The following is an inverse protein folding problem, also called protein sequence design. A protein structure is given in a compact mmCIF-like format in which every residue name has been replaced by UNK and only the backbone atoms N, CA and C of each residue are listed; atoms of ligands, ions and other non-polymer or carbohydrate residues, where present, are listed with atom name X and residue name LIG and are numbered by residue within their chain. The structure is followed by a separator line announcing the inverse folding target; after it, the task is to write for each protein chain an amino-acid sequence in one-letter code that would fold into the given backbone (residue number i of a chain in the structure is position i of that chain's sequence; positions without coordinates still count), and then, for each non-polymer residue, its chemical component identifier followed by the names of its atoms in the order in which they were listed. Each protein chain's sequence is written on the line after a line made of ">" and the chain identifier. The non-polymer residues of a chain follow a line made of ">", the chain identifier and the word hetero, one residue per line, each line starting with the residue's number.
data_IF_804436133341
#
_entry.id   IF_804436133341
#
_cell.length_a   1.000
_cell.length_b   1.000
_cell.length_c   1.000
_cell.angle_alpha   90.00
_cell.angle_beta   90.00
_cell.angle_gamma   90.00
#
_symmetry.space_group_name_H-M   'P 1'
#
loop_
_entity.id
_entity.type
_entity.pdbx_description
1 polymer ?
#
# COMPACT_ATOMS: atom_id res chain seq x y z
N UNK A 1 2.80 -5.49 -8.00
CA UNK A 1 1.74 -4.37 -7.93
C UNK A 1 1.96 -3.31 -6.34
N UNK A 2 2.24 -2.10 -6.83
CA UNK A 2 2.85 -1.36 -5.28
C UNK A 2 1.90 -0.03 -5.74
N UNK A 3 1.95 0.65 -4.04
CA UNK A 3 2.02 2.52 -4.48
C UNK A 3 3.01 2.95 -4.04
N UNK A 4 2.84 4.43 -4.95
CA UNK A 4 4.41 5.43 -4.46
C UNK A 4 3.44 6.32 -3.57
N UNK A 5 3.58 7.17 -2.77
CA UNK A 5 3.53 8.66 -2.07
C UNK A 5 4.92 8.98 -2.31
N UNK A 6 4.41 10.20 -3.12
CA UNK A 6 6.07 11.02 -2.76
C UNK A 6 5.36 12.16 -1.71
N UNK A 7 6.90 12.65 -1.37
CA UNK A 7 6.90 13.92 -0.44
C UNK A 7 6.43 15.05 -1.15
N UNK A 8 6.24 15.34 -2.34
CA UNK A 8 5.75 16.41 -3.17
C UNK A 8 3.71 16.39 -3.17
N UNK A 9 3.56 15.12 -2.50
CA UNK A 9 2.20 14.83 -2.78
C UNK A 9 1.44 15.19 -1.33
N UNK A 10 0.57 15.86 -1.50
CA UNK A 10 -0.81 15.82 -0.19
C UNK A 10 -1.41 14.70 0.21
N UNK A 11 -1.66 13.87 -0.59
CA UNK A 11 -2.44 12.34 -1.18
C UNK A 11 -1.95 11.86 -1.80
N UNK A 12 -2.02 10.43 -2.20
CA UNK A 12 -2.96 9.66 -3.12
C UNK A 12 -3.73 9.07 -3.51
N UNK A 13 -4.56 9.34 -4.53
CA UNK A 13 -6.18 8.18 -4.35
C UNK A 13 -5.71 7.00 -5.04
N UNK A 14 -6.35 5.96 -4.71
CA UNK A 14 -6.45 4.30 -4.82
C UNK A 14 -8.01 4.31 -5.00
N UNK A 15 -8.38 3.88 -6.50
CA UNK A 15 -9.75 2.99 -6.89
C UNK A 15 -9.38 1.92 -6.84
N UNK A 16 -10.56 1.23 -5.40
CA UNK A 16 -11.01 0.18 -5.38
C UNK A 16 -12.47 -0.04 -6.26
N UNK A 17 -12.29 -1.29 -6.82
CA UNK A 17 -13.32 -1.59 -7.67
C UNK A 17 -14.28 -3.47 -7.16
N UNK A 18 -15.58 -3.44 -7.23
CA UNK A 18 -16.18 -4.42 -7.06
C UNK A 18 -16.54 -5.24 -7.82
N UNK A 19 -16.15 -6.36 -8.10
CA UNK A 19 -16.06 -7.39 -9.47
C UNK A 19 -17.10 -7.86 -8.96
N UNK A 20 -17.69 -7.97 -8.07
CA UNK A 20 -19.05 -8.69 -7.95
C UNK A 20 -20.40 -8.18 -8.35
N UNK A 21 -21.01 -9.21 -9.30
CA UNK A 21 -22.15 -8.75 -10.46
C UNK A 21 -23.63 -8.42 -9.76
N UNK A 22 -23.54 -8.84 -8.77
CA UNK A 22 -24.96 -8.65 -7.31
C UNK A 22 -24.86 -8.49 -6.30
N UNK A 23 -23.83 -8.41 -5.09
CA UNK A 23 -23.30 -8.02 -4.05
C UNK A 23 -23.09 -6.58 -3.93
N UNK A 24 -23.21 -5.85 -2.81
CA UNK A 24 -22.87 -4.84 -2.45
C UNK A 24 -21.38 -5.45 -1.25
N UNK A 25 -20.43 -4.45 -1.25
CA UNK A 25 -19.24 -5.61 -0.61
C UNK A 25 -19.06 -3.92 0.57
N UNK A 26 -18.56 -3.82 1.69
CA UNK A 26 -18.03 -2.65 2.28
C UNK A 26 -16.30 -3.31 2.40
N UNK A 27 -15.31 -2.02 1.77
CA UNK A 27 -14.16 -2.09 2.13
C UNK A 27 -13.72 -1.47 3.12
N UNK A 28 -12.95 -2.14 3.97
CA UNK A 28 -12.42 -1.68 4.98
C UNK A 28 -10.83 -1.49 4.53
N UNK A 29 -9.86 -0.05 5.08
CA UNK A 29 -8.90 0.19 4.14
C UNK A 29 -7.91 0.46 5.21
N UNK A 30 -6.90 0.05 5.56
CA UNK A 30 -5.62 1.09 6.64
C UNK A 30 -4.58 0.25 6.35
N UNK A 31 -3.48 1.35 6.94
CA UNK A 31 -1.91 1.15 6.75
C UNK A 31 -1.27 0.17 7.91
N UNK A 32 -0.38 -0.72 7.23
CA UNK A 32 0.46 -1.17 8.51
C UNK A 32 1.87 -0.69 8.60
N UNK A 33 3.01 -0.35 9.28
CA UNK A 33 4.13 -0.48 9.34
C UNK A 33 4.73 -1.90 8.54
N UNK A 34 6.02 -1.61 8.65
CA UNK A 34 6.55 -2.71 8.15
C UNK A 34 6.89 -3.95 9.07
N UNK A 35 6.09 -4.28 10.30
CA UNK A 35 6.33 -5.05 11.09
C UNK A 35 4.90 -5.72 11.19
N UNK A 36 3.70 -4.84 10.33
CA UNK A 36 2.45 -5.59 10.38
C UNK A 36 1.78 -5.39 11.19
N UNK A 37 2.15 -3.53 12.09
CA UNK A 37 0.55 -3.21 13.14
C UNK A 37 0.46 -2.16 12.43
N UNK A 38 -1.25 -2.33 12.26
CA UNK A 38 -1.95 -0.82 12.13
C UNK A 38 -1.56 0.53 12.71
N UNK A 39 -0.98 1.01 11.62
CA UNK A 39 -0.99 2.55 12.05
C UNK A 39 -2.02 3.66 11.65
N UNK A 40 -1.80 4.84 12.42
CA UNK A 40 -2.70 6.10 12.31
C UNK A 40 -1.86 7.09 11.71
N UNK A 41 -0.07 6.94 11.89
CA UNK A 41 0.73 7.98 11.82
C UNK A 41 2.04 7.26 11.36
N UNK A 42 2.80 7.67 10.51
CA UNK A 42 2.73 9.09 9.08
C UNK A 42 1.44 9.05 8.10
N UNK A 43 1.16 7.90 7.85
CA UNK A 43 0.12 8.06 6.89
C UNK A 43 -0.85 7.34 7.41
N UNK A 44 -2.15 7.96 6.60
CA UNK A 44 -3.63 7.37 7.23
C UNK A 44 -4.84 7.26 5.74
N UNK A 45 -5.55 6.62 6.07
CA UNK A 45 -6.14 6.15 4.90
C UNK A 45 -7.74 6.93 5.21
N UNK A 46 -8.56 7.26 4.25
CA UNK A 46 -10.04 8.23 3.90
C UNK A 46 -10.59 7.33 3.00
N UNK A 47 -12.09 7.13 3.18
CA UNK A 47 -12.65 6.81 4.54
C UNK A 47 -11.94 5.70 4.74
N UNK A 48 -12.07 4.98 5.73
CA UNK A 48 -11.22 4.07 6.76
C UNK A 48 -12.25 2.29 6.06
N UNK A 49 -13.73 2.84 5.82
CA UNK A 49 -14.15 2.02 5.88
C UNK A 49 -15.94 3.13 4.74
N UNK A 50 -16.05 1.93 3.53
CA UNK A 50 -16.84 2.30 2.31
C UNK A 50 -17.66 1.22 1.85
N UNK A 51 -18.77 1.67 1.59
CA UNK A 51 -19.32 0.41 0.90
C UNK A 51 -19.68 0.96 -0.77
N UNK A 52 -19.09 -0.72 -1.66
CA UNK A 52 -18.93 0.08 -3.02
C UNK A 52 -20.32 -1.18 -3.78
N UNK A 53 -21.01 -0.73 -4.50
CA UNK A 53 -22.59 -1.48 -4.97
C UNK A 53 -21.38 -2.30 -5.85
N UNK A 54 -22.45 -3.33 -6.45
CA UNK A 54 -21.90 -4.11 -7.27
C UNK A 54 -21.58 -3.33 -8.61
N UNK A 55 -20.36 -4.24 -9.29
CA UNK A 55 -19.65 -3.57 -10.94
C UNK A 55 -19.50 -1.72 -10.30
N UNK A 56 -19.48 -1.18 -9.35
CA UNK A 56 -19.17 -0.23 -8.77
C UNK A 56 -17.58 0.04 -8.29
N UNK A 57 -17.24 1.38 -8.47
CA UNK A 57 -15.69 1.56 -8.17
C UNK A 57 -16.18 2.42 -6.99
N UNK A 58 -14.95 2.48 -5.68
CA UNK A 58 -14.62 3.33 -4.65
C UNK A 58 -13.22 3.94 -4.85
N UNK A 59 -13.71 5.16 -3.73
CA UNK A 59 -12.02 5.71 -4.04
C UNK A 59 -11.25 5.87 -2.83
N UNK A 60 -10.26 5.63 -2.44
CA UNK A 60 -9.60 5.88 -1.39
C UNK A 60 -8.30 6.09 -1.19
N UNK A 61 -8.44 7.39 -0.13
CA UNK A 61 -7.24 8.41 0.14
C UNK A 61 -6.59 8.30 0.65
N UNK A 62 -4.97 7.94 0.35
CA UNK A 62 -3.75 7.97 1.38
C UNK A 62 -3.53 9.12 1.60
N UNK A 63 -3.65 9.92 2.59
CA UNK A 63 -3.11 11.17 3.51
C UNK A 63 -1.51 11.21 4.29
N UNK A 64 -0.89 11.84 4.04
CA UNK A 64 0.21 12.20 5.12
C UNK A 64 -0.49 13.26 6.44
N UNK A 65 0.10 12.74 7.73
CA UNK A 65 0.00 13.18 9.03
C UNK A 65 1.14 14.12 8.95
N UNK A 66 1.25 14.68 10.07
CA UNK A 66 2.37 15.82 10.63
C UNK A 66 3.19 14.80 10.62
N UNK A 67 3.88 13.78 11.19
CA UNK A 67 4.57 13.11 11.49
C UNK A 67 5.47 11.99 10.01
N UNK A 68 4.77 12.57 8.94
CA UNK A 68 5.36 12.15 7.60
C UNK A 68 6.83 12.73 7.47
N UNK A 69 7.28 13.92 8.29
CA UNK A 69 8.59 14.79 8.11
C UNK A 69 9.66 14.20 8.95
N UNK A 70 9.07 12.86 9.76
CA UNK A 70 10.18 12.53 10.59
C UNK A 70 10.36 11.12 9.72
N UNK A 71 10.07 10.85 8.16
CA UNK A 71 10.20 9.88 7.77
C UNK A 71 12.00 10.22 6.95
N UNK A 72 12.95 9.29 6.96
CA UNK A 72 14.34 9.41 6.44
C UNK A 72 14.21 10.78 5.10
N UNK A 73 14.63 11.91 4.89
CA UNK A 73 14.77 12.28 3.80
C UNK A 73 15.78 11.92 2.75
N UNK A 74 16.70 10.90 2.97
CA UNK A 74 17.67 10.46 2.11
C UNK A 74 17.15 9.17 1.59
N UNK A 75 16.27 8.13 2.05
CA UNK A 75 15.98 6.84 1.11
C UNK A 75 14.29 6.50 1.57
N UNK A 76 13.91 5.91 0.71
CA UNK A 76 12.19 5.56 0.61
C UNK A 76 11.78 4.58 2.06
N UNK A 77 11.28 4.87 2.32
CA UNK A 77 10.44 4.41 3.29
C UNK A 77 9.17 3.16 3.11
N UNK A 78 9.26 1.95 3.38
CA UNK A 78 8.15 0.87 3.52
C UNK A 78 7.16 1.01 4.36
N UNK A 79 5.86 0.69 3.64
CA UNK A 79 4.41 0.59 4.47
C UNK A 79 3.45 -0.14 3.84
N UNK A 80 2.57 -0.66 3.89
CA UNK A 80 1.50 -1.78 3.72
C UNK A 80 0.44 -0.97 3.96
N UNK A 81 -0.45 -0.61 2.30
CA UNK A 81 -1.39 -0.62 2.01
C UNK A 81 -2.45 -1.71 1.94
N UNK A 82 -3.48 -1.99 3.10
CA UNK A 82 -4.50 -2.83 3.49
C UNK A 82 -5.92 -2.81 2.52
N UNK A 83 -6.59 -3.49 2.35
CA UNK A 83 -8.10 -3.53 2.06
C UNK A 83 -8.10 -5.24 2.20
N UNK A 84 -9.50 -4.99 3.32
CA UNK A 84 -10.52 -6.36 3.25
C UNK A 84 -11.90 -6.16 2.98
N UNK A 85 -12.15 -7.03 1.97
CA UNK A 85 -13.42 -7.00 1.19
C UNK A 85 -14.37 -7.28 3.06
N UNK A 86 -15.48 -6.89 3.23
CA UNK A 86 -16.36 -7.25 4.15
C UNK A 86 -17.70 -7.61 3.43
N UNK A 87 -18.15 -9.17 2.84
CA UNK A 87 -19.30 -9.12 2.50
C UNK A 87 -20.71 -9.27 3.05
N UNK A 88 -21.69 -8.64 2.23
CA UNK A 88 -23.03 -8.93 2.61
C UNK A 88 -22.91 -10.59 4.15
N UNK A 89 -23.87 -10.25 5.32
CA UNK A 89 -24.36 -11.49 5.86
C UNK A 89 -25.37 -12.24 5.20
N UNK A 90 -25.18 -13.25 5.42
CA UNK A 90 -25.49 -14.83 4.77
C UNK A 90 -27.12 -14.95 5.20
N UNK A 91 -27.66 -15.30 4.86
CA UNK A 91 -29.18 -15.51 5.19
C UNK A 91 -29.71 -16.72 5.30
N UNK A 92 -28.68 -17.74 5.41
CA UNK A 92 -28.53 -19.12 5.20
C UNK A 92 -27.85 -19.50 6.57
N UNK A 93 -28.41 -20.79 7.44
CA UNK A 93 -28.12 -21.04 8.68
C UNK A 93 -26.35 -21.91 8.37
N UNK A 94 -25.42 -21.93 8.75
CA UNK A 94 -24.11 -22.65 8.94
C UNK A 94 -23.59 -22.69 7.63
N UNK A 95 -23.56 -20.95 7.07
CA UNK A 95 -22.53 -20.81 6.25
C UNK A 95 -20.91 -20.20 6.22
N UNK A 96 -20.02 -21.16 5.61
CA UNK A 96 -18.85 -20.60 5.33
C UNK A 96 -18.69 -19.18 4.68
N UNK A 97 -18.54 -17.77 5.38
CA UNK A 97 -17.75 -16.92 4.34
C UNK A 97 -16.80 -16.80 3.94
N UNK A 98 -16.31 -16.38 2.98
CA UNK A 98 -15.13 -15.83 2.93
C UNK A 98 -14.62 -14.54 2.69
N UNK A 99 -13.74 -13.72 3.17
CA UNK A 99 -13.32 -12.36 2.99
C UNK A 99 -12.23 -12.33 2.59
N UNK A 100 -11.55 -11.74 1.31
CA UNK A 100 -10.45 -11.01 0.61
C UNK A 100 -10.06 -10.47 1.59
N UNK A 101 -8.50 -10.35 2.32
CA UNK A 101 -7.72 -9.03 2.23
C UNK A 101 -6.74 -9.11 0.99
N UNK A 102 -5.90 -7.73 0.32
CA UNK A 102 -5.46 -7.18 -0.28
C UNK A 102 -4.22 -6.78 0.14
N UNK A 103 -3.06 -7.17 0.35
CA UNK A 103 -1.94 -6.17 0.92
C UNK A 103 -0.82 -5.71 -0.22
N UNK A 104 -0.84 -4.55 -0.16
CA UNK A 104 0.13 -4.31 -0.95
C UNK A 104 1.42 -3.43 -0.58
N UNK A 105 2.19 -3.08 -0.82
CA UNK A 105 3.82 -2.82 -0.57
C UNK A 105 3.33 -0.84 -1.35
N UNK A 106 3.34 0.12 -0.06
CA UNK A 106 3.18 1.79 -0.19
C UNK A 106 5.05 2.08 0.12
N UNK A 107 4.84 3.06 -0.88
CA UNK A 107 6.44 3.32 -0.34
C UNK A 107 6.37 4.42 -0.38
N UNK A 108 6.53 5.61 0.68
CA UNK A 108 7.01 7.04 1.09
C UNK A 108 8.29 7.63 0.06
N UNK A 109 8.28 8.02 -1.22
CA UNK A 109 9.54 8.47 -1.77
C UNK A 109 9.93 9.94 -1.08
N UNK A 110 10.98 10.50 -0.54
CA UNK A 110 11.51 12.00 -0.34
C UNK A 110 11.69 12.15 -1.90
N UNK A 111 11.41 14.00 -1.51
CA UNK A 111 11.46 14.86 -2.77
C UNK A 111 13.17 14.83 -3.31
N UNK A 112 14.15 14.16 -2.70
CA UNK A 112 15.53 14.31 -3.44
C UNK A 112 15.43 12.62 -4.12
N UNK A 113 14.22 11.89 -4.09
CA UNK A 113 14.39 10.33 -4.85
C UNK A 113 13.29 10.79 -5.88
N UNK A 114 12.61 11.61 -6.08
CA UNK A 114 11.50 11.70 -6.85
C UNK A 114 11.67 11.63 -8.41
N UNK A 115 12.78 12.09 -8.55
CA UNK A 115 13.58 12.30 -9.91
C UNK A 115 14.16 11.32 -10.46
N UNK A 116 14.30 10.11 -10.63
CA UNK A 116 14.13 8.70 -11.12
C UNK A 116 14.81 9.27 -12.54
N UNK A 117 16.05 9.54 -12.58
CA UNK A 117 16.51 9.58 -14.24
C UNK A 117 16.67 8.26 -14.90
N UNK A 118 15.96 8.01 -16.03
CA UNK A 118 15.95 7.24 -16.61
C UNK A 118 16.97 6.61 -17.69
N UNK A 119 17.99 7.67 -17.71
CA UNK A 119 19.03 7.83 -18.39
C UNK A 119 20.60 6.54 -17.29
N UNK A 120 20.16 6.54 -16.11
CA UNK A 120 21.19 6.09 -15.27
C UNK A 120 20.04 5.50 -14.07
N UNK A 121 19.49 4.18 -14.94
CA UNK A 121 18.73 3.86 -13.90
C UNK A 121 20.07 3.04 -12.55
N UNK A 122 18.85 3.33 -11.33
CA UNK A 122 19.57 2.93 -10.02
C UNK A 122 19.96 1.31 -9.74
N UNK A 123 19.15 0.66 -10.22
CA UNK A 123 18.65 -1.20 -10.47
C UNK A 123 20.16 -1.16 -11.00
N UNK A 124 20.64 -0.60 -11.59
CA UNK A 124 22.32 -1.35 -11.91
C UNK A 124 23.16 -1.57 -11.18
N UNK A 125 23.40 -0.23 -10.24
CA UNK A 125 24.00 -0.27 -8.70
C UNK A 125 23.91 -1.78 -8.07
N UNK A 126 22.80 -2.53 -8.30
CA UNK A 126 22.38 -3.51 -6.99
C UNK A 126 23.58 -4.29 -7.64
N UNK A 127 24.06 -5.32 -6.64
CA UNK A 127 25.36 -6.11 -6.64
C UNK A 127 25.47 -7.46 -5.65
N UNK A 128 25.82 -8.64 -6.73
CA UNK A 128 25.96 -9.49 -5.81
C UNK A 128 26.93 -10.38 -5.30
N UNK A 129 26.92 -10.29 -4.13
CA UNK A 129 28.28 -11.30 -3.37
C UNK A 129 28.04 -12.63 -3.07
N UNK A 130 28.66 -13.71 -3.85
CA UNK A 130 28.48 -15.07 -3.60
C UNK A 130 29.48 -15.63 -2.11
N UNK A 131 29.03 -16.13 -0.72
CA UNK A 131 29.54 -16.22 0.04
C UNK A 131 29.05 -18.08 -0.07
N UNK A 132 29.96 -18.58 -0.35
CA UNK A 132 30.31 -20.12 -0.58
C UNK A 132 29.29 -20.51 -1.32
N UNK A 133 28.42 -21.11 -1.10
CA UNK A 133 26.65 -21.59 -1.43
C UNK A 133 25.72 -20.83 -1.47
N UNK A 134 25.71 -19.57 -0.55
CA UNK A 134 24.90 -18.44 -0.47
C UNK A 134 24.94 -17.60 -1.46
N UNK A 135 23.92 -16.74 -2.20
CA UNK A 135 24.28 -15.28 -2.48
C UNK A 135 23.30 -14.36 -1.70
N UNK A 136 24.12 -12.89 -1.69
CA UNK A 136 23.84 -11.75 -0.34
C UNK A 136 23.72 -10.64 -2.05
N UNK A 137 22.51 -10.27 -1.74
CA UNK A 137 21.91 -9.05 -2.35
C UNK A 137 22.19 -7.36 -1.99
N UNK A 138 22.86 -6.87 -1.77
CA UNK A 138 22.98 -5.46 -1.48
C UNK A 138 22.84 -4.58 -2.84
N UNK A 139 21.82 -3.65 -2.05
CA UNK A 139 20.85 -2.53 -2.59
C UNK A 139 22.15 -1.25 -1.98
N UNK A 140 23.00 -0.86 -3.03
CA UNK A 140 23.19 0.25 -2.19
C UNK A 140 22.81 2.15 -2.34
N UNK A 141 21.34 1.96 -3.13
CA UNK A 141 20.65 2.51 -3.45
C UNK A 141 19.48 3.59 -2.59
N UNK A 142 19.11 4.53 -2.13
CA UNK A 142 18.09 4.80 -1.50
C UNK A 142 16.69 4.48 -1.44
#
# INVERSE_FOLDING_TARGET
>A
THLTFNESNKSITVTLRNNDPKLPYLAQSWIEDEKGNKITSPLTVLPPVQRIDSMMNGQVKVQGMPDINKLPADRESMFYFNVREIPPKSNKANTLQIALQTRIKLFWRPKALENVSMKNPWQYKVTLTRNGQEFTVNNPTP
#
